data_IF_748834732104
#
_entry.id   IF_748834732104
#
_cell.length_a   1.000
_cell.length_b   1.000
_cell.length_c   1.000
_cell.angle_alpha   90.00
_cell.angle_beta   90.00
_cell.angle_gamma   90.00
#
_symmetry.space_group_name_H-M   'P 1'
#
loop_
_entity.id
_entity.type
_entity.pdbx_description
1 polymer ?
#
# COMPACT_ATOMS: atom_id res chain seq x y z
N UNK A 1 12.75 9.70 11.45
CA UNK A 1 13.14 9.84 10.35
C UNK A 1 14.20 9.11 9.57
N UNK A 2 13.97 8.17 8.56
CA UNK A 2 15.07 7.98 7.82
C UNK A 2 15.10 8.15 6.32
N UNK A 3 16.20 8.56 5.84
CA UNK A 3 15.84 9.01 4.20
C UNK A 3 16.65 8.49 3.35
N UNK A 4 16.14 7.46 2.73
CA UNK A 4 17.17 6.47 1.86
C UNK A 4 17.11 7.12 -0.04
N UNK A 5 17.90 7.56 -0.13
CA UNK A 5 17.87 7.54 -1.72
C UNK A 5 17.85 6.30 -2.71
N UNK A 6 17.15 5.94 -2.94
CA UNK A 6 16.95 5.13 -3.89
C UNK A 6 17.86 5.10 -5.42
N UNK A 7 17.34 6.34 -5.85
CA UNK A 7 18.48 6.60 -6.99
C UNK A 7 18.54 8.22 -7.02
N UNK A 8 18.68 8.74 -8.58
CA UNK A 8 18.77 10.59 -8.30
C UNK A 8 17.14 10.68 -8.30
N UNK A 9 16.28 9.56 -8.43
CA UNK A 9 14.89 10.80 -8.58
C UNK A 9 13.91 9.87 -8.19
N UNK A 10 14.37 8.92 -6.86
CA UNK A 10 13.15 8.34 -6.07
C UNK A 10 14.05 8.39 -4.51
N UNK A 11 13.29 8.30 -3.90
CA UNK A 11 13.62 8.74 -2.56
C UNK A 11 12.41 7.82 -1.35
N UNK A 12 13.08 7.37 -0.68
CA UNK A 12 12.15 6.62 0.57
C UNK A 12 11.90 7.38 1.45
N UNK A 13 11.19 7.38 2.68
CA UNK A 13 11.05 7.65 3.60
C UNK A 13 10.84 6.77 4.70
N UNK A 14 11.24 6.25 5.46
CA UNK A 14 10.84 5.64 6.53
C UNK A 14 10.84 6.10 8.17
N UNK A 15 9.82 6.15 8.22
CA UNK A 15 9.39 6.41 9.85
C UNK A 15 9.41 5.45 11.20
N UNK A 16 10.11 4.55 10.90
CA UNK A 16 10.02 2.80 11.52
C UNK A 16 9.14 2.31 11.68
N UNK A 17 8.29 2.11 10.36
CA UNK A 17 7.42 1.00 10.53
C UNK A 17 6.41 1.38 9.30
N UNK A 18 6.67 2.28 8.65
CA UNK A 18 5.81 2.38 7.63
C UNK A 18 6.70 3.62 6.77
N UNK A 19 6.44 3.55 5.61
CA UNK A 19 7.39 4.29 4.67
C UNK A 19 6.40 4.64 3.27
N UNK A 20 6.86 6.14 3.30
CA UNK A 20 6.09 6.27 2.25
C UNK A 20 7.55 7.10 0.85
N UNK A 21 7.48 7.57 -0.34
CA UNK A 21 8.25 7.29 -1.47
C UNK A 21 7.83 9.05 -2.37
N UNK A 22 9.09 9.66 -2.46
CA UNK A 22 8.93 10.54 -3.55
C UNK A 22 9.73 10.42 -4.48
N UNK A 23 8.71 10.52 -5.99
CA UNK A 23 9.36 10.54 -7.49
C UNK A 23 9.35 11.78 -8.34
N UNK A 24 10.73 12.23 -8.50
CA UNK A 24 10.91 13.25 -9.44
C UNK A 24 10.67 12.75 -10.62
N UNK A 25 9.68 13.82 -11.75
CA UNK A 25 9.83 14.49 -12.85
C UNK A 25 10.55 14.77 -13.32
N UNK A 26 10.73 15.44 -14.64
CA UNK A 26 11.36 16.77 -15.15
C UNK A 26 10.07 18.06 -14.88
N UNK A 27 9.05 17.54 -14.32
CA UNK A 27 7.99 18.75 -14.68
C UNK A 27 7.78 18.83 -12.91
N UNK A 28 6.94 17.67 -12.33
CA UNK A 28 6.66 18.13 -11.36
C UNK A 28 6.98 16.32 -10.31
N UNK A 29 6.60 16.63 -9.16
CA UNK A 29 6.97 15.58 -8.31
C UNK A 29 5.85 14.55 -7.74
N UNK A 30 5.82 13.69 -7.44
CA UNK A 30 4.65 12.74 -6.78
C UNK A 30 5.04 11.98 -5.46
N UNK A 31 4.87 12.93 -4.43
CA UNK A 31 4.38 11.77 -3.09
C UNK A 31 3.56 10.64 -2.77
N UNK A 32 4.04 9.30 -2.81
CA UNK A 32 3.04 8.49 -2.68
C UNK A 32 2.88 8.00 -1.10
N UNK A 33 1.69 8.24 -0.14
CA UNK A 33 1.24 8.05 0.73
C UNK A 33 2.63 9.42 1.99
N UNK A 34 2.13 9.33 2.81
CA UNK A 34 1.64 10.76 3.63
C UNK A 34 2.28 10.30 5.10
N UNK A 35 2.71 8.61 5.58
CA UNK A 35 3.02 8.35 6.68
C UNK A 35 2.30 8.58 7.51
N UNK A 36 2.33 8.11 9.19
CA UNK A 36 1.59 7.93 10.00
C UNK A 36 1.76 8.92 11.18
N UNK A 37 3.40 9.12 11.42
CA UNK A 37 3.42 9.82 13.00
C UNK A 37 4.10 11.16 12.05
N UNK A 38 4.61 11.48 11.10
CA UNK A 38 4.94 12.64 10.42
C UNK A 38 3.84 13.58 10.21
N UNK A 39 3.69 14.78 10.20
CA UNK A 39 3.47 15.61 10.03
C UNK A 39 3.10 16.72 9.26
N UNK A 40 4.43 16.47 8.73
CA UNK A 40 4.69 17.42 7.68
C UNK A 40 6.07 16.75 6.74
N UNK A 41 5.52 15.52 5.98
CA UNK A 41 5.62 14.97 4.61
C UNK A 41 5.97 15.51 3.58
N UNK A 42 5.12 17.09 3.44
CA UNK A 42 5.58 17.89 2.09
C UNK A 42 6.66 18.61 2.37
N UNK A 43 7.25 19.22 3.83
CA UNK A 43 8.26 19.85 4.21
C UNK A 43 9.38 18.80 3.67
N UNK A 44 9.21 17.81 3.99
CA UNK A 44 10.89 16.60 3.95
C UNK A 44 10.60 16.74 2.43
N UNK A 45 9.57 16.76 2.01
CA UNK A 45 9.61 16.48 0.36
C UNK A 45 10.47 17.40 -0.98
N UNK A 46 9.68 18.94 0.05
CA UNK A 46 10.00 20.28 -0.36
C UNK A 46 11.69 20.41 -0.06
N UNK A 47 12.58 19.74 0.99
CA UNK A 47 13.37 20.30 1.01
C UNK A 47 14.45 19.07 -0.03
N UNK A 48 14.12 17.95 -0.82
CA UNK A 48 14.41 17.36 -2.21
C UNK A 48 14.45 17.87 -3.29
N UNK A 49 12.97 18.73 -3.35
CA UNK A 49 12.39 19.16 -4.77
C UNK A 49 12.39 20.38 -4.85
N UNK A 50 12.35 21.62 -5.87
CA UNK A 50 11.65 22.65 -5.63
C UNK A 50 10.14 22.40 -6.89
N UNK A 51 9.83 21.06 -7.47
CA UNK A 51 8.91 20.65 -8.50
C UNK A 51 7.87 21.30 -7.83
N UNK A 52 7.09 21.05 -8.86
CA UNK A 52 5.39 21.06 -7.86
C UNK A 52 5.04 19.64 -7.43
N UNK A 53 4.01 19.95 -6.02
CA UNK A 53 4.45 18.50 -5.50
C UNK A 53 2.96 18.06 -5.67
N UNK A 54 2.79 17.07 -5.88
CA UNK A 54 1.25 16.24 -5.93
C UNK A 54 1.81 14.81 -4.69
N UNK A 55 0.34 14.90 -4.47
CA UNK A 55 0.26 13.84 -2.96
C UNK A 55 -0.77 12.61 -3.96
N UNK A 56 -0.76 11.11 -4.04
CA UNK A 56 -1.23 9.96 -4.05
C UNK A 56 -1.04 9.20 -3.06
N UNK A 57 -1.95 8.61 -2.60
CA UNK A 57 -2.55 7.73 -1.39
C UNK A 57 -3.08 6.12 -2.31
N UNK A 58 -2.19 5.23 -2.07
CA UNK A 58 -1.85 4.13 -2.17
C UNK A 58 -3.43 3.87 -1.61
N UNK A 59 -4.08 3.64 -0.37
CA UNK A 59 -5.37 3.53 0.59
C UNK A 59 -5.12 4.82 1.47
N UNK A 60 -6.63 4.45 2.54
CA UNK A 60 -6.72 5.52 3.21
C UNK A 60 -6.52 4.60 4.76
N UNK A 61 -5.74 3.69 5.37
CA UNK A 61 -5.46 3.54 6.35
C UNK A 61 -4.68 4.75 7.14
N UNK A 62 -5.00 4.93 7.99
CA UNK A 62 -4.23 5.68 8.83
C UNK A 62 -2.75 6.14 8.80
N UNK A 63 -1.88 4.93 8.45
CA UNK A 63 -0.61 5.18 8.62
C UNK A 63 -0.16 5.40 7.00
N UNK A 64 -0.84 5.95 6.34
CA UNK A 64 -0.75 6.53 5.12
C UNK A 64 -0.91 7.51 4.66
N UNK A 65 -1.92 8.55 5.71
CA UNK A 65 -2.37 10.00 5.47
C UNK A 65 -1.65 10.87 6.54
N UNK A 66 -0.80 10.65 7.47
CA UNK A 66 -0.24 11.27 8.41
C UNK A 66 -0.31 12.50 8.10
N UNK A 67 0.53 13.32 7.43
CA UNK A 67 0.58 14.57 6.76
C UNK A 67 -0.64 14.91 5.31
N UNK A 68 -1.82 14.40 5.31
CA UNK A 68 -2.69 14.73 3.90
C UNK A 68 -2.84 16.06 4.38
N UNK A 69 -3.15 16.51 5.89
CA UNK A 69 -3.63 18.21 6.00
C UNK A 69 -2.45 19.22 5.44
N UNK A 70 -1.46 19.16 5.06
CA UNK A 70 -0.95 19.93 4.23
C UNK A 70 -1.13 19.97 2.28
N UNK A 71 -2.21 18.75 2.28
CA UNK A 71 -2.10 18.92 0.97
C UNK A 71 -4.04 18.74 0.85
N UNK A 72 -3.99 19.95 0.01
CA UNK A 72 -6.06 20.18 0.11
C UNK A 72 -6.26 19.65 -1.05
N UNK A 73 -5.74 19.21 -2.28
CA UNK A 73 -6.27 18.48 -3.23
C UNK A 73 -5.10 16.95 -3.44
N UNK A 74 -5.44 15.48 -3.43
CA UNK A 74 -5.15 14.92 -3.80
C UNK A 74 -5.04 13.41 -4.58
N UNK A 75 -4.63 12.25 -4.95
CA UNK A 75 -4.97 11.66 -6.15
C UNK A 75 -5.45 10.24 -4.68
N UNK A 76 -6.84 9.63 -4.95
CA UNK A 76 -7.08 8.68 -4.51
C UNK A 76 -7.99 7.63 -5.31
N UNK A 77 -7.98 6.29 -5.08
CA UNK A 77 -9.36 5.59 -5.30
C UNK A 77 -10.26 6.09 -4.79
N UNK A 78 -11.74 6.07 -5.89
CA UNK A 78 -13.06 6.52 -4.83
C UNK A 78 -13.50 5.57 -4.17
N UNK A 79 -13.02 4.18 -3.62
CA UNK A 79 -13.52 2.74 -2.87
C UNK A 79 -12.72 3.15 -1.59
N UNK A 80 -11.98 4.43 -1.36
CA UNK A 80 -11.50 4.30 0.08
C UNK A 80 -12.07 6.17 0.37
N UNK A 81 -12.97 6.81 -0.20
CA UNK A 81 -13.82 7.83 0.55
C UNK A 81 -14.39 7.58 1.77
N UNK A 82 -14.99 6.01 1.92
CA UNK A 82 -15.90 5.94 3.29
C UNK A 82 -14.40 5.99 4.62
N UNK A 83 -13.18 5.14 4.25
CA UNK A 83 -12.58 5.10 5.19
C UNK A 83 -11.67 6.42 5.50
N UNK A 84 -11.46 7.28 4.11
CA UNK A 84 -10.84 8.36 4.58
C UNK A 84 -11.65 9.32 5.09
N UNK A 85 -12.99 9.64 4.63
CA UNK A 85 -13.39 10.61 5.63
C UNK A 85 -14.48 10.13 6.56
N UNK A 86 -14.55 9.05 6.65
CA UNK A 86 -15.61 9.07 7.96
C UNK A 86 -14.65 7.59 9.25
N UNK A 87 -14.15 6.91 8.55
CA UNK A 87 -12.90 6.17 9.66
C UNK A 87 -11.89 7.20 9.87
N UNK A 88 -11.08 7.98 9.03
CA UNK A 88 -9.95 8.32 9.58
C UNK A 88 -10.15 10.02 9.76
N UNK A 89 -11.39 10.30 9.19
CA UNK A 89 -12.03 12.16 9.45
C UNK A 89 -11.02 12.43 8.37
N UNK A 90 -10.31 12.00 7.53
CA UNK A 90 -9.53 12.96 6.65
C UNK A 90 -9.99 14.41 5.91
N UNK A 91 -9.28 15.05 5.59
CA UNK A 91 -9.48 16.65 5.08
C UNK A 91 -9.28 16.97 3.97
N UNK A 92 -9.45 17.79 3.11
CA UNK A 92 -9.19 17.87 1.46
C UNK A 92 -10.39 17.25 0.53
N UNK A 93 -9.62 17.45 -0.79
CA UNK A 93 -10.59 16.43 -1.58
C UNK A 93 -9.65 15.78 -2.54
N UNK A 94 -10.16 14.59 -2.98
CA UNK A 94 -9.38 13.79 -4.11
C UNK A 94 -9.54 13.76 -5.63
N UNK A 95 -8.78 13.71 -6.47
CA UNK A 95 -9.19 13.18 -7.72
C UNK A 95 -9.31 12.01 -7.65
N UNK A 96 -9.88 11.18 -7.79
CA UNK A 96 -10.56 10.38 -8.22
C UNK A 96 -9.18 9.66 -9.60
N UNK A 97 -8.44 8.33 -9.34
CA UNK A 97 -7.71 7.53 -9.80
C UNK A 97 -8.07 6.23 -10.26
N UNK A 98 -8.04 5.37 -10.95
CA UNK A 98 -8.76 4.27 -11.51
C UNK A 98 -7.79 3.31 -12.45
N UNK A 99 -7.94 2.48 -12.29
CA UNK A 99 -7.17 1.21 -13.01
C UNK A 99 -6.48 1.35 -14.42
N UNK A 100 -5.56 2.06 -14.87
CA UNK A 100 -4.57 2.14 -15.94
C UNK A 100 -4.92 3.93 -16.38
N UNK A 101 -4.97 4.39 -15.33
CA UNK A 101 -4.95 5.92 -14.95
C UNK A 101 -3.26 6.09 -15.36
N UNK A 102 -3.23 7.60 -16.07
CA UNK A 102 -1.54 7.57 -15.66
C UNK A 102 -1.19 8.73 -15.84
N UNK A 103 -0.55 9.16 -14.42
CA UNK A 103 0.08 10.22 -13.84
C UNK A 103 1.99 10.49 -14.49
N UNK A 104 1.37 11.46 -15.35
CA UNK A 104 3.05 11.90 -16.23
C UNK A 104 3.93 13.14 -14.71
N UNK A 105 4.72 12.57 -14.71
CA UNK A 105 6.00 13.69 -14.01
C UNK A 105 6.52 14.40 -14.94
N UNK A 106 6.35 14.86 -16.19
CA UNK A 106 7.16 14.88 -17.20
C UNK A 106 8.87 14.02 -17.68
N UNK A 107 7.59 13.30 -18.59
CA UNK A 107 8.91 12.10 -18.95
C UNK A 107 9.05 11.15 -17.88
N UNK A 108 7.94 10.93 -17.14
CA UNK A 108 8.19 9.50 -16.25
C UNK A 108 6.37 9.41 -16.11
N UNK A 109 5.73 8.54 -16.77
CA UNK A 109 4.67 7.78 -16.47
C UNK A 109 4.19 7.26 -15.74
N UNK A 110 3.53 7.28 -15.13
CA UNK A 110 3.50 6.02 -13.50
C UNK A 110 2.05 5.75 -13.87
N UNK A 111 1.85 4.33 -13.69
CA UNK A 111 0.44 3.74 -14.16
C UNK A 111 -0.35 3.47 -12.61
N UNK A 112 -1.64 3.82 -12.93
CA UNK A 112 -2.08 2.93 -11.63
C UNK A 112 -2.61 1.85 -11.82
N UNK A 113 -2.74 0.68 -10.94
CA UNK A 113 -3.26 -0.23 -10.59
C UNK A 113 -3.43 -0.87 -9.46
N UNK A 114 -5.36 -1.13 -9.85
CA UNK A 114 -6.36 -1.31 -8.33
C UNK A 114 -6.07 -2.75 -8.20
N UNK A 115 -5.34 -2.57 -7.03
CA UNK A 115 -5.32 -4.16 -6.00
C UNK A 115 -6.17 -3.99 -5.07
N UNK A 116 -7.37 -4.21 -4.70
CA UNK A 116 -8.99 -4.41 -3.92
C UNK A 116 -8.15 -5.55 -3.17
N UNK A 117 -8.71 -5.58 -1.88
CA UNK A 117 -8.33 -6.75 -0.70
C UNK A 117 -8.02 -6.36 0.39
N UNK A 118 -6.66 -6.17 0.45
CA UNK A 118 -6.29 -5.34 1.58
C UNK A 118 -7.54 -4.17 1.95
N UNK A 119 -7.63 -3.06 1.36
CA UNK A 119 -8.50 -2.16 1.25
C UNK A 119 -9.51 -2.17 -0.24
N UNK A 120 -10.80 -2.23 -0.44
CA UNK A 120 -11.29 -1.86 -1.44
C UNK A 120 -10.44 -1.22 -2.74
N UNK A 121 -10.44 0.21 -2.07
CA UNK A 121 -9.12 0.98 -3.09
C UNK A 121 -7.81 0.73 -3.19
N UNK A 122 -7.04 0.00 -2.70
CA UNK A 122 -5.92 0.04 -2.69
C UNK A 122 -5.41 -0.57 -3.51
N UNK A 123 -4.47 0.54 -4.08
CA UNK A 123 -3.99 0.61 -5.55
C UNK A 123 -2.39 0.36 -5.50
N UNK A 124 -1.43 -0.07 -6.55
CA UNK A 124 0.00 0.30 -6.46
C UNK A 124 0.04 1.30 -8.15
N UNK A 125 1.56 1.74 -7.98
CA UNK A 125 1.80 2.71 -8.84
C UNK A 125 2.60 2.05 -9.54
N UNK A 126 3.00 1.27 -10.88
CA UNK A 126 4.24 0.96 -11.84
C UNK A 126 4.73 2.19 -12.66
N UNK A 127 6.01 2.34 -12.37
CA UNK A 127 6.98 3.18 -12.95
C UNK A 127 7.78 1.71 -13.54
N UNK A 128 7.02 1.83 -15.08
CA UNK A 128 7.59 1.27 -16.17
C UNK A 128 8.71 1.36 -16.60
N UNK A 129 9.37 3.08 -16.11
CA UNK A 129 10.47 3.20 -17.06
C UNK A 129 11.74 3.01 -15.88
N UNK A 130 11.49 2.91 -14.60
CA UNK A 130 12.28 2.38 -13.53
C UNK A 130 12.48 1.01 -13.44
N UNK A 131 11.22 0.14 -13.80
CA UNK A 131 11.01 -1.10 -13.84
C UNK A 131 10.51 -1.36 -12.03
N UNK A 132 9.60 -0.36 -12.09
CA UNK A 132 9.61 -1.05 -10.29
C UNK A 132 7.72 -0.69 -9.99
N UNK A 133 7.22 -0.98 -8.87
CA UNK A 133 6.41 -1.13 -8.57
C UNK A 133 5.91 -0.55 -6.80
N UNK A 134 5.52 0.70 -6.85
CA UNK A 134 5.41 0.99 -5.28
C UNK A 134 3.57 0.38 -4.66
N UNK A 135 3.89 -0.45 -4.02
CA UNK A 135 2.46 -1.43 -3.67
C UNK A 135 1.84 -1.24 -2.83
N UNK A 136 2.06 -0.06 -1.75
CA UNK A 136 1.34 -0.43 -0.45
C UNK A 136 1.23 -1.24 0.41
N UNK A 137 0.28 -1.26 0.92
CA UNK A 137 0.38 -2.44 1.40
C UNK A 137 0.06 -4.03 0.79
N UNK A 138 -0.61 -4.03 -0.13
CA UNK A 138 -1.06 -5.41 -0.76
C UNK A 138 0.14 -6.51 -0.70
N UNK A 139 1.16 -5.66 -1.52
CA UNK A 139 2.46 -6.74 -1.21
C UNK A 139 3.66 -6.63 -0.65
N UNK A 140 3.68 -6.82 0.33
CA UNK A 140 5.15 -6.94 1.59
C UNK A 140 5.13 -8.54 2.18
N UNK A 141 6.46 -8.35 2.87
CA UNK A 141 6.90 -9.82 3.51
C UNK A 141 6.78 -9.13 5.34
N UNK A 142 6.20 -8.04 5.17
CA UNK A 142 5.76 -8.34 6.74
C UNK A 142 4.27 -8.53 7.44
N UNK A 143 3.24 -8.10 7.96
CA UNK A 143 1.50 -8.00 9.03
C UNK A 143 1.12 -7.61 7.64
N UNK A 144 0.49 -8.15 6.94
CA UNK A 144 -1.00 -8.01 6.40
C UNK A 144 -2.24 -7.93 6.64
N UNK A 145 -2.81 -6.94 7.19
CA UNK A 145 -3.96 -6.60 8.05
C UNK A 145 -5.35 -6.96 7.04
N UNK A 146 -5.65 -8.30 7.17
CA UNK A 146 -7.00 -8.99 6.77
C UNK A 146 -8.20 -8.71 7.30
N UNK A 147 -7.81 -8.24 8.56
CA UNK A 147 -9.04 -8.02 9.37
C UNK A 147 -10.02 -7.25 9.42
N UNK A 148 -10.92 -6.86 10.35
CA UNK A 148 -12.46 -5.74 10.26
C UNK A 148 -13.12 -5.70 8.78
N UNK A 149 -13.44 -4.51 9.02
CA UNK A 149 -14.93 -4.76 7.65
C UNK A 149 -13.72 -3.94 6.35
N UNK A 150 -13.97 -3.79 5.33
CA UNK A 150 -13.12 -3.55 4.28
C UNK A 150 -12.27 -4.67 3.86
N UNK A 151 -11.94 -5.51 4.54
CA UNK A 151 -10.65 -6.15 4.15
C UNK A 151 -11.64 -7.98 3.74
N UNK A 152 -11.18 -7.95 2.46
CA UNK A 152 -11.66 -9.21 1.50
C UNK A 152 -10.84 -10.10 0.59
N UNK A 153 -10.40 -11.44 1.24
CA UNK A 153 -9.38 -12.44 1.03
C UNK A 153 -9.12 -12.70 -0.60
N UNK A 154 -10.48 -12.66 -0.90
CA UNK A 154 -10.79 -13.50 -2.94
C UNK A 154 -10.39 -12.48 -3.34
N UNK A 155 -10.87 -10.96 -3.26
CA UNK A 155 -10.53 -10.02 -3.96
C UNK A 155 -8.74 -9.41 -3.81
N UNK A 156 -8.63 -9.94 -2.96
CA UNK A 156 -6.60 -9.85 -2.49
C UNK A 156 -6.09 -11.10 -3.23
N UNK A 157 -6.45 -12.38 -3.59
CA UNK A 157 -5.86 -12.95 -4.32
C UNK A 157 -5.89 -12.60 -5.95
N UNK A 158 -7.64 -12.68 -6.50
CA UNK A 158 -7.24 -11.99 -7.54
C UNK A 158 -6.91 -10.96 -7.92
N UNK A 159 -5.98 -10.45 -7.01
CA UNK A 159 -5.24 -8.73 -7.33
C UNK A 159 -4.14 -9.70 -7.41
N UNK A 160 -3.76 -10.41 -6.87
CA UNK A 160 -2.39 -10.72 -6.79
C UNK A 160 -2.20 -11.77 -8.34
N UNK A 161 -2.95 -12.42 -8.49
CA UNK A 161 -2.99 -13.27 -9.74
C UNK A 161 -3.22 -12.35 -11.17
N UNK A 162 -3.95 -11.19 -11.33
CA UNK A 162 -3.91 -10.42 -12.66
C UNK A 162 -2.23 -9.53 -12.45
N UNK A 163 -1.61 -9.09 -10.97
CA UNK A 163 -0.37 -8.65 -10.85
C UNK A 163 0.54 -9.64 -11.28
N UNK A 164 0.60 -11.08 -11.08
CA UNK A 164 1.34 -12.08 -11.33
C UNK A 164 1.25 -11.78 -13.07
N UNK A 165 0.54 -11.88 -13.74
CA UNK A 165 0.23 -11.72 -15.23
C UNK A 165 1.39 -10.54 -15.90
N UNK A 166 1.20 -9.51 -14.79
CA UNK A 166 2.32 -8.34 -15.38
C UNK A 166 3.49 -8.07 -14.97
N UNK A 167 4.00 -9.55 -13.91
CA UNK A 167 5.66 -9.80 -13.08
C UNK A 167 6.40 -9.05 -14.06
N UNK A 168 6.30 -9.08 -15.39
CA UNK A 168 7.41 -8.47 -16.61
C UNK A 168 7.82 -7.37 -17.12
N UNK A 169 6.73 -6.05 -16.29
CA UNK A 169 6.90 -5.11 -16.54
C UNK A 169 7.63 -4.27 -14.81
N UNK A 170 7.50 -5.15 -14.30
CA UNK A 170 8.67 -4.86 -12.71
C UNK A 170 9.83 -5.77 -12.57
N UNK A 171 10.70 -5.04 -11.81
CA UNK A 171 12.13 -6.06 -11.70
C UNK A 171 12.21 -6.09 -10.11
N UNK A 172 11.35 -4.82 -9.32
CA UNK A 172 11.61 -4.70 -7.84
C UNK A 172 10.17 -4.17 -7.22
N UNK A 173 9.58 -4.55 -6.01
CA UNK A 173 8.24 -3.79 -5.31
C UNK A 173 9.00 -3.66 -4.08
N UNK A 174 8.30 -1.96 -4.33
CA UNK A 174 8.84 -1.13 -3.11
C UNK A 174 7.47 -1.18 -2.27
N UNK A 175 7.33 -2.01 -1.20
CA UNK A 175 6.23 -1.65 -0.24
C UNK A 175 6.21 -0.50 0.86
N UNK A 176 5.11 0.05 1.27
CA UNK A 176 4.93 0.84 2.85
C UNK A 176 5.81 -0.17 4.10
N UNK A 177 5.98 -1.19 4.23
CA UNK A 177 5.94 -2.07 5.17
C UNK A 177 7.12 -3.39 5.18
N UNK A 178 7.47 -4.42 6.26
CA UNK A 178 8.86 -4.98 5.94
C UNK A 178 9.93 -4.33 5.25
N UNK A 179 10.52 -5.73 4.30
CA UNK A 179 11.41 -5.74 3.26
C UNK A 179 11.55 -4.36 2.36
N UNK A 180 12.22 -3.46 2.04
CA UNK A 180 12.29 -3.05 0.12
C UNK A 180 13.54 -2.62 0.05
N UNK A 181 13.79 -3.02 -0.90
CA UNK A 181 12.59 -3.80 -2.50
C UNK A 181 12.43 -5.08 -1.63
N UNK A 182 11.39 -5.72 -2.58
CA UNK A 182 11.17 -7.55 -2.65
C UNK A 182 10.93 -7.74 -3.97
N UNK A 183 11.69 -9.06 -3.65
CA UNK A 183 11.40 -9.56 -5.19
C UNK A 183 10.08 -10.01 -6.03
N UNK A 184 9.22 -10.35 -7.12
CA UNK A 184 8.35 -10.51 -7.85
C UNK A 184 7.84 -11.62 -7.30
N UNK A 185 8.73 -12.71 -6.76
CA UNK A 185 8.24 -13.98 -6.36
C UNK A 185 7.33 -14.15 -5.32
N UNK A 186 7.78 -12.94 -4.96
CA UNK A 186 6.55 -13.01 -2.81
C UNK A 186 4.40 -12.96 -3.85
N UNK A 187 4.64 -12.46 -4.88
CA UNK A 187 3.26 -12.34 -5.17
C UNK A 187 2.78 -13.19 -4.97
N UNK A 188 3.21 -14.94 -5.85
CA UNK A 188 2.92 -15.95 -5.85
C UNK A 188 2.78 -16.27 -4.11
N UNK A 189 3.91 -16.58 -3.84
CA UNK A 189 4.12 -16.72 -2.08
C UNK A 189 3.18 -16.15 -1.21
N UNK A 190 2.11 -14.97 -1.64
CA UNK A 190 1.51 -14.62 -0.98
C UNK A 190 -0.14 -15.02 -1.54
N UNK A 191 0.21 -15.11 -2.46
CA UNK A 191 -1.25 -16.06 -3.04
C UNK A 191 -1.52 -17.27 -2.68
N UNK A 192 -0.68 -18.23 -2.64
CA UNK A 192 -0.74 -19.54 -1.94
C UNK A 192 -1.15 -19.85 -0.52
N UNK A 193 -0.28 -18.69 -0.12
CA UNK A 193 -0.37 -18.09 1.82
C UNK A 193 -2.14 -17.99 1.76
N UNK A 194 -2.36 -16.90 0.84
CA UNK A 194 -3.58 -16.47 1.65
C UNK A 194 -4.83 -17.82 1.23
N UNK A 195 -4.51 -18.77 0.18
CA UNK A 195 -5.17 -19.94 -0.67
C UNK A 195 -5.75 -20.75 0.88
N UNK A 196 -4.59 -20.83 1.06
CA UNK A 196 -4.36 -22.04 2.33
C UNK A 196 -4.97 -21.58 3.25
N UNK A 197 -5.03 -20.44 3.54
CA UNK A 197 -6.26 -19.64 4.61
C UNK A 197 -7.93 -19.80 4.54
N UNK A 198 -8.08 -19.54 3.45
CA UNK A 198 -9.32 -19.53 2.72
C UNK A 198 -9.71 -21.10 2.98
N UNK A 199 -8.56 -22.31 2.34
CA UNK A 199 -9.02 -23.68 2.08
C UNK A 199 -9.18 -24.19 3.89
N UNK A 200 -9.21 -23.38 5.10
CA UNK A 200 -8.55 -23.90 6.48
C UNK A 200 -7.35 -25.03 6.75
N UNK A 201 -6.52 -24.84 5.50
CA UNK A 201 -5.37 -24.97 5.71
C UNK A 201 -4.45 -24.82 6.38
N UNK A 202 -4.38 -23.64 7.05
CA UNK A 202 -3.40 -22.58 7.82
C UNK A 202 -4.29 -22.42 9.16
N UNK A 203 -3.96 -22.94 10.32
CA UNK A 203 -4.34 -22.92 11.68
C UNK A 203 -3.30 -21.42 12.08
N UNK A 204 -4.79 -20.76 12.33
CA UNK A 204 -4.61 -18.87 13.04
C UNK A 204 -3.91 -19.15 14.32
N UNK A 205 -3.01 -18.67 14.97
CA UNK A 205 -2.86 -17.97 16.57
C UNK A 205 -3.58 -16.91 17.17
N UNK A 206 -4.64 -17.14 17.82
CA UNK A 206 -5.37 -16.28 18.45
C UNK A 206 -4.01 -14.98 18.97
N UNK A 207 -4.88 -13.56 18.76
CA UNK A 207 -4.03 -12.82 19.31
C UNK A 207 -5.13 -11.64 19.17
N UNK A 208 -4.67 -10.39 19.64
CA UNK A 208 -5.34 -8.55 20.00
C UNK A 208 -4.20 -7.69 19.65
N UNK A 209 -4.91 -7.14 18.50
CA UNK A 209 -4.45 -6.33 17.86
C UNK A 209 -5.04 -4.66 17.62
N UNK A 210 -4.64 -4.04 18.35
CA UNK A 210 -5.50 -2.30 18.15
C UNK A 210 -6.82 -2.53 19.08
N UNK A 211 -6.81 -3.62 20.30
CA UNK A 211 -8.41 -4.06 20.91
C UNK A 211 -9.37 -4.97 20.29
N UNK A 212 -8.86 -5.64 19.11
CA UNK A 212 -9.62 -6.04 17.82
C UNK A 212 -9.18 -7.68 18.48
N UNK A 213 -9.84 -8.96 18.41
CA UNK A 213 -9.29 -9.92 18.63
C UNK A 213 -9.02 -10.78 17.30
N UNK A 214 -8.32 -11.26 16.63
CA UNK A 214 -7.99 -11.80 15.65
C UNK A 214 -7.05 -12.80 15.25
N UNK A 215 -7.13 -13.76 14.07
CA UNK A 215 -6.15 -15.10 13.97
C UNK A 215 -5.20 -14.53 13.03
N UNK A 216 -3.77 -14.89 13.75
CA UNK A 216 -2.70 -14.84 12.83
C UNK A 216 -1.86 -15.65 12.58
N UNK A 217 -1.92 -15.86 11.13
CA UNK A 217 -1.27 -16.70 10.49
C UNK A 217 -0.18 -16.57 9.64
N UNK A 218 0.71 -17.39 10.04
CA UNK A 218 2.35 -16.90 10.22
C UNK A 218 2.74 -18.07 8.63
N UNK A 219 3.40 -17.74 7.56
CA UNK A 219 4.13 -18.40 6.80
C UNK A 219 5.54 -18.32 6.73
N UNK A 220 6.05 -17.34 7.62
CA UNK A 220 7.44 -17.41 8.03
C UNK A 220 8.20 -16.31 6.99
N UNK A 221 7.86 -15.75 5.73
CA UNK A 221 7.90 -15.03 4.94
C UNK A 221 7.02 -13.62 4.74
N UNK A 222 5.53 -13.88 5.72
CA UNK A 222 4.68 -12.62 6.12
C UNK A 222 3.64 -13.58 6.53
N UNK A 223 3.29 -12.32 7.67
CA UNK A 223 1.72 -12.67 8.30
C UNK A 223 0.54 -11.93 8.08
N UNK A 224 -0.60 -13.17 7.58
CA UNK A 224 -1.86 -12.45 7.56
C UNK A 224 -2.60 -11.99 9.15
N UNK A 225 -3.03 -11.00 9.48
CA UNK A 225 -3.99 -10.86 10.51
C UNK A 225 -5.04 -10.77 9.90
N UNK A 226 -5.59 -11.64 10.65
CA UNK A 226 -7.52 -12.11 9.87
C UNK A 226 -8.37 -11.80 11.24
N UNK A 227 -9.40 -11.70 10.56
CA UNK A 227 -10.62 -12.31 11.60
C UNK A 227 -10.44 -13.28 12.53
N UNK A 228 -10.73 -13.47 13.36
CA UNK A 228 -11.18 -14.41 14.32
C UNK A 228 -11.68 -16.11 13.36
N UNK A 229 -11.00 -17.04 13.38
CA UNK A 229 -11.36 -18.45 13.01
C UNK A 229 -12.70 -17.78 13.91
N UNK A 230 -13.90 -18.42 12.74
CA UNK A 230 -15.23 -18.74 13.33
C UNK A 230 -14.93 -20.00 14.57
N UNK A 231 -15.29 -19.35 15.83
CA UNK A 231 -15.43 -20.61 16.98
C UNK A 231 -16.12 -21.73 16.74
N UNK A 232 -15.59 -23.28 16.31
CA UNK A 232 -16.64 -24.13 16.12
C UNK A 232 -17.06 -24.17 17.73
N UNK A 233 -18.46 -23.78 17.28
CA UNK A 233 -19.88 -24.04 18.20
C UNK A 233 -19.37 -25.74 18.70
N UNK A 234 -19.17 -26.33 19.10
CA UNK A 234 -18.83 -27.64 19.80
C UNK A 234 -20.23 -27.70 20.34
N UNK A 235 -20.99 -29.09 19.72
CA UNK A 235 -22.33 -29.61 20.24
C UNK A 235 -22.38 -29.85 21.57
#
# INVERSE_FOLDING_TARGET
MDIRKIDAKTIAFDEGGVRFFLLLGTEKALLIDSGMMTHNADEFAREKTSLPLELLLTHADRDHIGSNAAFPCFYMHPSEASNYYNGNRGTGRFIPVWEGDVLDLGGRPLEIIHLPGHTPGSIAVLDRNHRRLFSGDPIQDGRIFMFGVQREMHAYRESLLRLEARKNEFDEIFPSHGTCPVGTDLIMKLYDASGRILEGKSKGSPAEVHGNRISVHDFGFASFLCNPDSEEETP
#
